data_IF_097933543796
#
_entry.id   IF_097933543796
#
_cell.length_a   1.000
_cell.length_b   1.000
_cell.length_c   1.000
_cell.angle_alpha   90.00
_cell.angle_beta   90.00
_cell.angle_gamma   90.00
#
_symmetry.space_group_name_H-M   'P 1'
#
loop_
_entity.id
_entity.type
_entity.pdbx_description
1 polymer ?
#
# COMPACT_ATOMS: atom_id res chain seq x y z
N UNK A 1 14.04 32.75 33.34
CA UNK A 1 13.16 31.57 33.12
C UNK A 1 13.07 30.97 31.88
N UNK A 2 13.46 30.30 31.23
CA UNK A 2 13.27 29.03 29.80
C UNK A 2 11.58 28.51 30.21
N UNK A 3 11.25 29.27 29.12
CA UNK A 3 9.63 28.13 28.69
C UNK A 3 10.05 27.23 27.96
N UNK A 4 10.20 26.30 28.50
CA UNK A 4 10.16 24.33 27.83
C UNK A 4 8.82 24.75 27.35
N UNK A 5 9.17 24.97 25.77
CA UNK A 5 7.56 24.15 25.50
C UNK A 5 7.80 23.02 25.07
N UNK A 6 6.63 22.34 26.10
CA UNK A 6 6.63 20.96 25.96
C UNK A 6 5.65 21.06 24.50
N UNK A 7 6.15 20.40 23.53
CA UNK A 7 6.17 20.50 21.93
C UNK A 7 5.20 19.08 21.55
N UNK A 8 4.93 18.65 22.78
CA UNK A 8 4.24 17.15 22.70
C UNK A 8 2.51 17.29 22.28
N UNK A 9 2.48 16.71 20.94
CA UNK A 9 1.19 16.50 20.09
C UNK A 9 0.26 15.62 20.45
N UNK A 10 -0.92 16.27 21.21
CA UNK A 10 -2.16 14.86 21.88
C UNK A 10 -2.27 13.91 20.45
N UNK A 11 -2.47 12.78 20.74
CA UNK A 11 -2.62 11.40 20.30
C UNK A 11 -3.52 10.58 20.78
N UNK A 12 -4.84 10.43 19.82
CA UNK A 12 -5.89 9.52 19.86
C UNK A 12 -6.10 8.87 18.86
N UNK A 13 -6.42 7.71 19.22
CA UNK A 13 -7.10 6.44 18.20
C UNK A 13 -8.85 6.58 17.96
N UNK A 14 -8.78 6.60 16.78
CA UNK A 14 -10.58 6.17 16.27
C UNK A 14 -10.44 4.82 16.89
N UNK A 15 -12.16 4.34 17.01
CA UNK A 15 -12.78 3.21 17.43
C UNK A 15 -13.08 2.85 16.30
N UNK A 16 -13.38 3.93 15.49
CA UNK A 16 -13.95 3.24 13.74
C UNK A 16 -12.94 3.47 13.39
N UNK A 17 -12.50 2.18 12.90
CA UNK A 17 -10.76 2.35 11.67
C UNK A 17 -11.57 2.07 10.32
N UNK A 18 -11.02 3.14 9.15
CA UNK A 18 -11.53 3.31 8.17
C UNK A 18 -10.71 2.20 7.76
N UNK A 19 -11.49 1.98 6.54
CA UNK A 19 -11.11 0.78 5.46
C UNK A 19 -10.26 1.24 4.59
N UNK A 20 -9.29 2.00 4.83
CA UNK A 20 -8.17 2.33 3.64
C UNK A 20 -6.89 1.25 3.42
N UNK A 21 -6.53 1.42 1.88
CA UNK A 21 -5.25 0.44 2.02
C UNK A 21 -4.33 1.35 1.10
N UNK A 22 -3.50 0.87 0.85
CA UNK A 22 -1.65 1.42 0.50
C UNK A 22 -1.27 1.06 -0.68
N UNK A 23 -1.79 1.73 -1.75
CA UNK A 23 -1.00 1.98 -2.91
C UNK A 23 0.66 2.18 -3.37
N UNK A 24 1.11 1.15 -3.64
CA UNK A 24 2.34 1.43 -4.47
C UNK A 24 2.43 2.33 -5.42
N UNK A 25 2.23 3.72 -6.11
CA UNK A 25 1.83 4.01 -7.42
C UNK A 25 3.65 4.66 -7.76
N UNK A 26 3.73 3.69 -9.08
CA UNK A 26 4.96 3.67 -10.10
C UNK A 26 5.18 5.37 -10.27
N UNK A 27 6.59 6.00 -10.42
CA UNK A 27 6.73 7.47 -10.59
C UNK A 27 5.99 7.92 -11.81
N UNK A 28 5.55 7.15 -13.06
CA UNK A 28 4.84 7.26 -14.31
C UNK A 28 3.49 7.62 -13.49
N UNK A 29 2.84 6.76 -13.00
CA UNK A 29 1.39 7.18 -12.85
C UNK A 29 1.09 7.71 -11.85
N UNK A 30 2.39 8.02 -10.99
CA UNK A 30 1.98 9.20 -9.96
C UNK A 30 1.93 10.74 -10.67
N UNK A 31 3.01 10.70 -11.27
CA UNK A 31 3.28 12.23 -12.77
C UNK A 31 1.93 12.15 -13.06
N UNK A 32 1.16 11.60 -14.10
CA UNK A 32 -0.15 11.56 -14.19
C UNK A 32 -1.14 11.95 -14.00
N UNK A 33 -1.23 10.98 -12.64
CA UNK A 33 -2.42 11.64 -11.41
C UNK A 33 -2.17 12.79 -10.92
N UNK A 34 -1.03 13.43 -10.80
CA UNK A 34 -0.81 15.10 -10.72
C UNK A 34 -0.52 16.15 -11.76
N UNK A 35 -0.73 15.68 -12.82
CA UNK A 35 -1.00 16.51 -14.24
C UNK A 35 -2.49 16.98 -14.05
N UNK A 36 -2.34 17.85 -14.90
CA UNK A 36 -3.68 19.18 -15.20
C UNK A 36 -5.16 17.82 -15.09
N UNK A 37 -4.52 17.23 -16.26
CA UNK A 37 -6.00 16.20 -16.88
C UNK A 37 -5.50 15.07 -16.39
N UNK A 38 -6.04 14.51 -14.64
CA UNK A 38 -5.74 13.21 -14.60
C UNK A 38 -6.82 12.28 -15.10
N UNK A 39 -6.05 11.14 -15.43
CA UNK A 39 -7.11 9.78 -15.97
C UNK A 39 -7.72 9.12 -14.98
N UNK A 40 -8.98 8.55 -15.47
CA UNK A 40 -9.73 7.12 -14.51
C UNK A 40 -9.03 6.02 -14.70
N UNK A 41 -8.48 6.14 -13.22
CA UNK A 41 -7.81 4.45 -12.93
C UNK A 41 -8.82 3.44 -13.15
N UNK A 42 -8.96 1.97 -13.50
CA UNK A 42 -9.79 1.32 -13.74
C UNK A 42 -9.84 0.05 -13.08
N UNK A 43 -10.36 -0.37 -11.56
CA UNK A 43 -9.64 -1.53 -11.05
C UNK A 43 -10.74 -2.92 -11.70
N UNK A 44 -9.82 -3.25 -12.79
CA UNK A 44 -10.60 -4.97 -13.45
C UNK A 44 -10.74 -5.91 -12.76
N UNK A 45 -11.23 -7.25 -12.92
CA UNK A 45 -10.37 -8.41 -12.20
C UNK A 45 -10.19 -9.36 -13.83
N UNK A 46 -9.15 -9.98 -13.50
CA UNK A 46 -8.74 -10.98 -14.34
C UNK A 46 -9.54 -12.44 -14.16
N UNK A 47 -10.03 -13.12 -15.35
CA UNK A 47 -10.65 -14.30 -15.05
C UNK A 47 -9.85 -15.32 -14.62
N UNK A 48 -10.03 -16.26 -13.50
CA UNK A 48 -9.96 -17.20 -12.88
C UNK A 48 -9.77 -18.02 -14.00
N UNK A 49 -8.26 -18.95 -14.22
CA UNK A 49 -8.01 -20.11 -15.22
C UNK A 49 -8.30 -21.48 -14.10
N UNK A 50 -8.32 -22.75 -14.63
CA UNK A 50 -8.21 -23.75 -13.93
C UNK A 50 -6.83 -23.76 -13.69
N UNK A 51 -5.77 -23.22 -13.60
CA UNK A 51 -4.78 -23.18 -13.13
C UNK A 51 -3.93 -22.12 -12.24
N UNK A 52 -4.68 -20.82 -12.37
CA UNK A 52 -4.53 -20.00 -11.56
C UNK A 52 -5.77 -19.28 -11.11
N UNK A 53 -5.68 -18.38 -9.97
CA UNK A 53 -6.28 -17.63 -9.32
C UNK A 53 -6.92 -16.36 -10.21
N UNK A 54 -7.87 -15.80 -10.37
CA UNK A 54 -8.14 -14.36 -10.89
C UNK A 54 -7.75 -13.14 -9.69
N UNK A 55 -7.04 -12.69 -10.62
CA UNK A 55 -6.25 -11.14 -9.45
C UNK A 55 -7.20 -10.32 -10.00
N UNK A 56 -6.60 -9.14 -9.00
CA UNK A 56 -6.47 -7.74 -9.63
C UNK A 56 -5.72 -7.07 -10.18
N UNK A 57 -5.96 -6.14 -11.15
CA UNK A 57 -5.91 -5.42 -12.31
C UNK A 57 -5.96 -4.01 -12.24
N UNK A 58 -5.05 -3.05 -12.26
CA UNK A 58 -5.13 -1.93 -12.59
C UNK A 58 -5.13 -1.37 -13.61
N UNK A 59 -5.86 -0.67 -14.73
CA UNK A 59 -5.56 -0.35 -15.97
C UNK A 59 -5.68 1.03 -16.20
N UNK A 60 -4.40 1.88 -16.38
CA UNK A 60 -4.63 2.75 -17.92
C UNK A 60 -4.55 2.77 -18.76
N UNK A 61 -5.27 3.32 -19.78
CA UNK A 61 -5.41 3.21 -21.15
C UNK A 61 -4.44 1.59 -21.59
N UNK A 62 -4.00 1.82 -22.40
CA UNK A 62 -2.94 0.22 -22.92
C UNK A 62 -2.14 -0.25 -21.61
N UNK A 63 -2.01 0.36 -20.46
CA UNK A 63 -1.18 0.21 -19.74
C UNK A 63 -1.99 -1.07 -18.34
N UNK A 64 -1.71 -2.49 -18.13
CA UNK A 64 -2.11 -3.31 -17.23
C UNK A 64 -1.55 -3.29 -16.22
N UNK A 65 -1.67 -3.16 -15.01
CA UNK A 65 -1.01 -3.56 -13.39
C UNK A 65 -1.55 -4.31 -12.61
N UNK A 66 -0.62 -5.61 -12.61
CA UNK A 66 -1.35 -6.60 -11.87
C UNK A 66 -1.14 -5.67 -10.45
N UNK A 67 -1.87 -6.13 -9.96
CA UNK A 67 -2.41 -5.80 -8.26
C UNK A 67 -2.03 -6.92 -7.36
N UNK A 68 -0.63 -6.66 -6.42
CA UNK A 68 -0.39 -7.69 -5.09
C UNK A 68 -0.53 -6.78 -4.10
N UNK A 69 -0.67 -7.79 -2.89
CA UNK A 69 -1.10 -7.25 -1.38
C UNK A 69 1.04 -8.17 -1.16
N UNK A 70 1.02 -7.34 -0.01
CA UNK A 70 2.98 -7.23 0.45
C UNK A 70 2.30 -6.84 1.91
N UNK A 71 2.71 -7.98 2.93
CA UNK A 71 2.85 -7.49 4.03
C UNK A 71 3.62 -7.34 4.98
N UNK A 72 3.42 -6.49 5.22
CA UNK A 72 4.36 -5.94 6.19
C UNK A 72 4.95 -5.98 7.98
N UNK A 73 5.90 -6.30 8.03
CA UNK A 73 6.09 -6.76 9.87
C UNK A 73 5.81 -5.40 10.85
N UNK A 74 5.55 -4.37 10.25
CA UNK A 74 6.12 -3.10 10.64
C UNK A 74 4.54 -2.62 11.03
N UNK A 75 3.85 -2.01 12.16
CA UNK A 75 2.48 -1.33 11.83
C UNK A 75 2.18 0.51 11.17
N UNK A 76 1.91 0.00 10.06
CA UNK A 76 1.23 1.91 9.54
C UNK A 76 0.51 2.22 9.96
N UNK A 77 0.16 3.33 10.61
CA UNK A 77 -0.80 3.80 10.88
C UNK A 77 -1.13 5.19 10.33
N UNK A 78 -2.49 5.58 9.90
CA UNK A 78 -3.02 6.18 8.99
C UNK A 78 -3.24 7.25 9.98
N UNK A 79 -3.15 8.77 10.07
CA UNK A 79 -3.25 10.12 10.97
C UNK A 79 -3.72 11.18 10.10
N UNK A 80 -4.86 11.07 11.00
CA UNK A 80 -5.86 12.33 10.22
C UNK A 80 -5.73 13.37 11.52
N UNK A 81 -5.54 14.98 10.74
CA UNK A 81 -5.19 15.69 12.12
C UNK A 81 -6.99 16.44 12.62
N UNK A 82 -6.91 16.70 13.84
CA UNK A 82 -7.76 17.08 14.93
C UNK A 82 -7.21 17.50 15.30
N UNK A 83 -8.26 18.30 16.39
CA UNK A 83 -8.28 19.32 17.69
C UNK A 83 -8.76 18.59 18.78
N UNK A 84 -8.48 18.98 20.35
CA UNK A 84 -8.55 18.57 21.39
C UNK A 84 -10.08 18.86 21.92
N UNK A 85 -10.53 17.78 22.36
CA UNK A 85 -12.03 18.43 23.00
C UNK A 85 -12.19 18.29 24.46
N UNK A 86 -12.94 19.54 25.32
CA UNK A 86 -12.88 19.43 26.23
C UNK A 86 -13.13 18.30 26.62
N UNK A 87 -12.65 17.71 28.17
CA UNK A 87 -13.06 16.49 28.51
C UNK A 87 -14.24 16.96 30.15
N UNK A 88 -14.58 15.72 30.92
CA UNK A 88 -14.94 15.75 31.91
C UNK A 88 -14.49 16.94 33.00
N UNK A 89 -13.18 16.76 32.93
CA UNK A 89 -12.37 17.63 33.73
C UNK A 89 -12.40 19.27 33.75
N UNK A 90 -12.77 19.68 32.00
CA UNK A 90 -12.61 20.70 31.58
C UNK A 90 -13.63 21.97 31.83
N UNK A 91 -13.75 23.52 32.00
CA UNK A 91 -14.27 23.83 31.60
C UNK A 91 -14.74 24.12 30.19
N UNK A 92 -15.92 23.96 30.01
CA UNK A 92 -16.12 24.30 28.31
C UNK A 92 -16.01 25.31 27.97
N UNK A 93 -16.42 26.35 28.77
CA UNK A 93 -16.59 28.11 27.94
C UNK A 93 -14.98 28.32 28.33
N UNK A 94 -14.09 28.04 29.12
CA UNK A 94 -12.72 28.57 28.82
C UNK A 94 -11.59 27.43 28.25
N UNK A 95 -12.00 26.45 27.51
CA UNK A 95 -11.28 25.41 26.70
C UNK A 95 -10.80 25.87 25.17
N UNK A 96 -9.48 25.64 25.02
CA UNK A 96 -8.79 26.62 23.90
C UNK A 96 -8.39 24.75 23.29
N UNK A 97 -9.04 24.34 22.40
CA UNK A 97 -8.63 23.05 21.47
C UNK A 97 -6.91 24.07 20.88
N UNK A 98 -6.21 22.42 21.35
CA UNK A 98 -4.97 22.59 20.93
C UNK A 98 -5.17 21.15 19.51
N UNK A 99 -4.19 21.77 18.42
CA UNK A 99 -4.03 20.79 17.61
C UNK A 99 -3.26 19.41 18.06
N UNK A 100 -4.17 18.50 17.51
CA UNK A 100 -3.73 17.29 17.76
C UNK A 100 -3.99 16.05 16.57
N UNK A 101 -3.80 14.90 16.78
CA UNK A 101 -3.42 13.70 15.87
C UNK A 101 -4.19 12.46 16.26
N UNK A 102 -5.06 11.74 15.07
CA UNK A 102 -6.18 10.90 15.56
C UNK A 102 -5.39 9.73 14.46
N UNK A 103 -5.39 8.63 15.30
CA UNK A 103 -4.62 7.71 14.16
C UNK A 103 -5.97 6.78 13.33
N UNK A 104 -6.77 6.76 12.66
CA UNK A 104 -7.99 6.45 11.56
C UNK A 104 -8.39 5.10 10.71
N UNK A 105 -7.17 4.65 11.00
CA UNK A 105 -6.85 3.10 10.45
C UNK A 105 -5.24 2.42 10.72
N UNK A 106 -4.93 1.06 10.93
CA UNK A 106 -4.05 0.41 10.93
C UNK A 106 -3.78 -0.15 9.85
N UNK A 107 -2.82 -0.32 9.00
CA UNK A 107 -2.29 -0.95 7.90
C UNK A 107 -1.58 -2.11 8.00
N UNK A 108 -1.58 -3.06 7.74
CA UNK A 108 -0.39 -4.24 7.82
C UNK A 108 -0.04 -4.91 6.95
N UNK A 109 -0.71 -4.62 5.27
CA UNK A 109 -0.04 -4.55 3.96
C UNK A 109 -0.25 -3.66 3.26
N UNK A 110 0.66 -3.50 2.17
CA UNK A 110 0.46 -2.32 1.43
C UNK A 110 0.12 -3.43 -0.16
N UNK A 111 -0.56 -3.00 -1.18
CA UNK A 111 -0.41 -3.22 -2.53
C UNK A 111 0.69 -2.48 -3.61
N UNK A 112 1.43 -3.80 -3.56
CA UNK A 112 2.76 -2.79 -5.22
C UNK A 112 1.86 -3.46 -6.72
N UNK A 113 2.47 -2.59 -7.81
CA UNK A 113 2.00 -2.68 -8.88
C UNK A 113 2.84 -3.30 -9.58
N UNK A 114 2.41 -4.10 -10.63
CA UNK A 114 3.07 -4.83 -11.61
C UNK A 114 3.31 -4.74 -12.67
N UNK A 115 3.58 -3.96 -13.26
CA UNK A 115 3.30 -3.70 -14.97
C UNK A 115 3.23 -4.87 -15.83
N UNK A 116 2.47 -5.41 -16.43
CA UNK A 116 1.84 -6.31 -17.42
C UNK A 116 2.26 -6.07 -18.52
N UNK A 117 3.45 -6.57 -19.25
CA UNK A 117 3.73 -6.22 -20.98
C UNK A 117 2.68 -7.43 -21.46
N UNK A 118 1.95 -6.39 -22.75
CA UNK A 118 1.21 -7.04 -23.54
C UNK A 118 1.59 -8.26 -24.10
N UNK A 119 1.76 -9.47 -23.45
CA UNK A 119 1.60 -10.75 -24.38
C UNK A 119 3.10 -11.44 -24.41
N UNK A 120 4.26 -10.86 -23.81
CA UNK A 120 4.98 -11.80 -24.30
C UNK A 120 5.14 -12.37 -22.93
N UNK A 121 4.87 -13.73 -23.38
CA UNK A 121 5.18 -15.24 -23.09
C UNK A 121 6.94 -14.89 -22.35
N UNK A 122 7.42 -15.20 -21.48
CA UNK A 122 8.42 -15.04 -21.39
C UNK A 122 8.58 -16.58 -20.91
N UNK A 123 9.14 -17.23 -22.35
CA UNK A 123 9.17 -18.51 -21.66
C UNK A 123 9.81 -18.94 -20.86
N UNK A 124 9.24 -19.70 -19.77
CA UNK A 124 10.13 -19.93 -18.48
C UNK A 124 11.06 -20.90 -19.11
N UNK A 125 12.32 -20.75 -19.47
CA UNK A 125 13.16 -21.75 -19.63
C UNK A 125 13.44 -22.63 -18.39
N UNK A 126 12.62 -23.44 -18.14
CA UNK A 126 12.46 -24.39 -16.88
C UNK A 126 13.30 -25.55 -17.80
N UNK A 127 15.08 -25.20 -17.84
CA UNK A 127 15.98 -26.26 -18.80
C UNK A 127 17.07 -25.69 -18.25
N UNK A 128 18.02 -25.68 -16.57
CA UNK A 128 19.07 -25.48 -16.31
C UNK A 128 19.61 -26.06 -14.94
N UNK A 129 18.69 -26.26 -14.39
CA UNK A 129 19.00 -26.62 -12.76
C UNK A 129 18.87 -28.12 -13.15
N UNK A 130 17.71 -29.01 -13.30
CA UNK A 130 17.57 -30.51 -12.98
C UNK A 130 18.83 -31.35 -14.24
N UNK A 131 18.99 -30.23 -15.49
CA UNK A 131 19.67 -30.72 -16.08
C UNK A 131 21.23 -31.12 -15.64
N UNK A 132 21.93 -29.76 -15.08
CA UNK A 132 23.25 -29.71 -14.66
C UNK A 132 23.59 -30.68 -13.77
N UNK A 133 22.45 -31.02 -12.69
CA UNK A 133 22.71 -32.41 -11.59
C UNK A 133 22.56 -33.45 -12.28
N UNK A 134 21.91 -33.69 -13.17
CA UNK A 134 22.05 -34.91 -14.17
C UNK A 134 23.09 -35.28 -14.54
N UNK A 135 23.96 -34.34 -15.18
CA UNK A 135 25.26 -34.74 -15.57
C UNK A 135 26.42 -34.46 -14.59
N UNK A 136 26.33 -34.00 -13.13
CA UNK A 136 27.27 -34.49 -12.45
C UNK A 136 27.05 -35.74 -11.53
N UNK A 137 26.38 -36.25 -11.95
CA UNK A 137 26.00 -38.15 -11.62
C UNK A 137 27.05 -39.03 -12.47
N UNK A 138 27.09 -38.59 -13.46
CA UNK A 138 27.21 -39.13 -14.21
C UNK A 138 29.01 -39.52 -14.63
N UNK A 139 29.70 -38.15 -14.62
CA UNK A 139 31.02 -37.94 -14.81
C UNK A 139 31.49 -38.48 -13.56
N UNK A 140 31.08 -39.29 -12.66
CA UNK A 140 31.49 -39.78 -11.27
C UNK A 140 31.87 -41.76 -11.48
N UNK A 141 31.65 -41.89 -12.38
CA UNK A 141 31.73 -43.29 -12.90
C UNK A 141 32.98 -43.98 -13.17
#
# INVERSE_FOLDING_TARGET
>A
MATQYTTDIPFSSSHTQQAFKLLELPPELLALLESEDPPILTITSSPATATTPGYAMLCHGAKQYQMRQKNTSNPILILQPSSTLPSLADNADTFIPQPSVTAVSKIEDTIELILQDEGKKKEVKVNKWHEKFAKSRLEKK
#
